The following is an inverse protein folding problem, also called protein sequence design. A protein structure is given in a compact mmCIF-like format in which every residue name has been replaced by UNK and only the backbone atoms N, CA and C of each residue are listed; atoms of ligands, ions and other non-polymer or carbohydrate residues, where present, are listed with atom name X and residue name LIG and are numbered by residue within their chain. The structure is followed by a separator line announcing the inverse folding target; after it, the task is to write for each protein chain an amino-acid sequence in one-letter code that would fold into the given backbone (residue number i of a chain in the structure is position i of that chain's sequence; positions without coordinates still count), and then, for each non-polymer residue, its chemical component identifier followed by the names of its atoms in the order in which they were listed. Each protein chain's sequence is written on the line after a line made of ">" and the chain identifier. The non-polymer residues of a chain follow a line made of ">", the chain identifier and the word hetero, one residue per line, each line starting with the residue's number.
data_IF_334216076429
#
_entry.id   IF_334216076429
#
_cell.length_a   1.000
_cell.length_b   1.000
_cell.length_c   1.000
_cell.angle_alpha   90.00
_cell.angle_beta   90.00
_cell.angle_gamma   90.00
#
_symmetry.space_group_name_H-M   'P 1'
#
loop_
_entity.id
_entity.type
_entity.pdbx_description
1 polymer ?
#
# COMPACT_ATOMS: atom_id res chain seq x y z
N UNK A 1 -27.68 14.98 -11.41
CA UNK A 1 -27.57 14.35 -10.34
C UNK A 1 -27.73 13.07 -10.81
N UNK A 2 -28.28 12.57 -11.32
CA UNK A 2 -28.85 11.33 -12.58
C UNK A 2 -27.05 10.82 -13.10
N UNK A 3 -26.20 11.68 -13.44
CA UNK A 3 -25.03 11.44 -14.17
C UNK A 3 -23.91 10.85 -12.72
N UNK A 4 -24.09 12.07 -11.67
CA UNK A 4 -23.77 11.50 -10.46
C UNK A 4 -23.83 10.17 -9.53
N UNK A 5 -25.24 9.63 -9.37
CA UNK A 5 -25.65 8.55 -8.92
C UNK A 5 -24.80 7.51 -9.87
N UNK A 6 -25.10 7.20 -11.11
CA UNK A 6 -24.76 6.16 -12.19
C UNK A 6 -22.72 6.02 -11.93
N UNK A 7 -22.73 6.99 -11.81
CA UNK A 7 -20.60 7.11 -11.70
C UNK A 7 -20.64 6.29 -10.20
N UNK A 8 -21.55 7.06 -9.25
CA UNK A 8 -21.53 6.51 -7.86
C UNK A 8 -21.38 4.69 -7.70
N UNK A 9 -22.34 4.27 -8.19
CA UNK A 9 -23.09 3.04 -8.41
C UNK A 9 -21.64 2.36 -8.57
N UNK A 10 -21.44 2.97 -9.81
CA UNK A 10 -19.97 2.14 -10.99
C UNK A 10 -19.16 1.90 -10.19
N UNK A 11 -18.72 2.60 -9.44
CA UNK A 11 -17.16 3.23 -8.24
C UNK A 11 -18.03 1.82 -7.09
N UNK A 12 -18.71 1.88 -6.51
CA UNK A 12 -19.52 0.85 -5.69
C UNK A 12 -19.27 -0.62 -6.49
N UNK A 13 -20.01 -0.76 -7.18
CA UNK A 13 -19.77 -2.03 -7.91
C UNK A 13 -18.21 -2.90 -8.24
N UNK A 14 -17.42 -1.63 -8.97
CA UNK A 14 -16.10 -2.05 -8.65
C UNK A 14 -15.67 -2.46 -7.45
N UNK A 15 -15.42 -2.05 -6.50
CA UNK A 15 -14.75 -1.97 -4.97
C UNK A 15 -15.33 -2.86 -4.16
N UNK A 16 -16.80 -3.85 -4.77
CA UNK A 16 -17.38 -4.48 -4.45
C UNK A 16 -16.32 -6.11 -4.79
N UNK A 17 -16.65 -5.66 -6.67
CA UNK A 17 -16.09 -6.76 -7.22
C UNK A 17 -14.32 -7.46 -5.96
N UNK A 18 -13.43 -5.96 -6.35
CA UNK A 18 -12.30 -5.96 -5.55
C UNK A 18 -12.40 -6.80 -4.57
N UNK A 19 -12.78 -6.09 -3.67
CA UNK A 19 -13.06 -6.47 -2.18
C UNK A 19 -13.14 -8.29 -2.19
N UNK A 20 -14.32 -8.79 -2.98
CA UNK A 20 -14.56 -10.19 -3.34
C UNK A 20 -13.76 -11.15 -3.53
N UNK A 21 -12.77 -10.72 -4.71
CA UNK A 21 -11.65 -11.18 -5.25
C UNK A 21 -10.17 -11.06 -4.13
N UNK A 22 -10.40 -10.33 -3.46
CA UNK A 22 -9.15 -9.79 -2.44
C UNK A 22 -9.80 -10.37 -0.97
N UNK A 23 -10.93 -11.77 -0.77
CA UNK A 23 -10.79 -12.32 -0.09
C UNK A 23 -11.77 -11.64 1.58
N UNK A 24 -12.36 -9.96 1.08
CA UNK A 24 -13.08 -9.63 2.24
C UNK A 24 -14.89 -9.87 1.61
N UNK A 25 -15.78 -10.48 2.01
CA UNK A 25 -16.98 -10.61 1.69
C UNK A 25 -17.50 -9.64 1.97
N UNK A 26 -17.35 -9.01 3.64
CA UNK A 26 -18.15 -7.78 3.95
C UNK A 26 -17.94 -6.60 3.52
N UNK A 27 -16.77 -6.38 3.10
CA UNK A 27 -16.06 -5.24 2.46
C UNK A 27 -16.88 -5.27 1.23
N UNK A 28 -17.09 -6.63 0.54
CA UNK A 28 -17.63 -6.60 -0.87
C UNK A 28 -19.24 -6.41 -0.54
N UNK A 29 -20.07 -6.90 0.54
CA UNK A 29 -21.62 -6.51 0.82
C UNK A 29 -21.38 -5.33 0.91
N UNK A 30 -20.56 -4.39 1.70
CA UNK A 30 -21.13 -3.17 2.45
C UNK A 30 -20.94 -2.20 0.71
N UNK A 31 -20.29 -2.87 -0.19
CA UNK A 31 -20.38 -2.06 -1.22
C UNK A 31 -21.68 -1.77 -2.22
N UNK A 32 -22.24 -3.52 -1.93
CA UNK A 32 -23.52 -4.14 -3.01
C UNK A 32 -24.40 -3.26 -2.14
N UNK A 33 -24.43 -2.88 -0.86
CA UNK A 33 -25.97 -1.92 -0.28
C UNK A 33 -25.63 -0.65 -0.30
N UNK A 34 -24.57 0.05 -0.64
CA UNK A 34 -24.15 1.13 -1.13
C UNK A 34 -24.69 1.35 -2.26
N UNK A 35 -24.64 0.53 -3.16
CA UNK A 35 -25.23 0.52 -5.01
C UNK A 35 -26.45 0.24 -5.00
N UNK A 36 -26.66 -0.24 -4.07
CA UNK A 36 -28.28 -0.84 -4.49
C UNK A 36 -29.36 0.28 -3.55
N UNK A 37 -28.43 0.98 -2.83
CA UNK A 37 -29.29 2.04 -1.86
C UNK A 37 -30.26 2.88 -2.86
N UNK A 38 -29.88 3.97 -4.04
CA UNK A 38 -30.20 4.53 -4.57
C UNK A 38 -31.67 4.07 -5.31
N UNK A 39 -31.32 2.74 -6.19
CA UNK A 39 -32.20 2.26 -6.24
C UNK A 39 -32.96 2.05 -5.63
N UNK A 40 -33.34 1.47 -4.51
CA UNK A 40 -34.43 0.81 -3.65
C UNK A 40 -35.07 1.99 -3.20
N UNK A 41 -34.24 3.03 -2.71
CA UNK A 41 -35.01 4.31 -2.49
C UNK A 41 -36.30 5.23 -3.71
N UNK A 42 -35.29 5.27 -4.73
CA UNK A 42 -36.32 5.28 -6.01
C UNK A 42 -37.35 4.82 -6.23
N UNK A 43 -37.28 3.16 -6.03
CA UNK A 43 -38.20 2.10 -6.36
C UNK A 43 -39.45 2.09 -5.03
N UNK A 44 -38.73 2.36 -3.93
CA UNK A 44 -39.91 2.57 -2.72
C UNK A 44 -40.65 4.00 -3.17
N UNK A 45 -39.70 5.06 -3.38
CA UNK A 45 -40.76 6.65 -3.20
C UNK A 45 -41.49 6.42 -4.27
N UNK A 46 -41.43 5.40 -5.44
CA UNK A 46 -42.16 5.80 -6.77
C UNK A 46 -43.32 4.56 -5.72
N UNK A 47 -43.13 3.06 -5.62
CA UNK A 47 -44.25 2.44 -4.99
C UNK A 47 -45.00 3.43 -4.16
N UNK A 48 -44.24 3.82 -3.01
CA UNK A 48 -45.46 4.72 -2.49
C UNK A 48 -46.31 5.81 -3.03
N UNK A 49 -45.85 6.28 -3.72
CA UNK A 49 -46.69 7.60 -4.87
C UNK A 49 -47.62 7.03 -5.16
N UNK A 50 -47.41 5.68 -5.67
CA UNK A 50 -48.78 4.92 -6.26
C UNK A 50 -49.89 4.16 -4.93
N UNK A 51 -49.57 4.24 -4.04
CA UNK A 51 -50.45 3.94 -3.00
C UNK A 51 -50.77 4.99 -2.34
N UNK A 52 -50.34 6.42 -2.34
CA UNK A 52 -51.22 7.29 -1.80
C UNK A 52 -51.51 8.13 -2.69
N UNK A 53 -52.33 8.14 -3.98
CA UNK A 53 -53.28 8.53 -4.41
C UNK A 53 -54.49 8.54 -4.05
N UNK A 54 -55.20 8.57 -2.41
CA UNK A 54 -56.43 8.12 -1.55
C UNK A 54 -56.58 8.91 -0.60
N UNK A 55 -55.12 9.45 -0.15
CA UNK A 55 -55.55 9.91 1.76
C UNK A 55 -54.71 11.14 1.70
N UNK A 56 -54.67 12.39 1.91
CA UNK A 56 -54.37 13.98 2.85
C UNK A 56 -53.65 13.17 3.90
N UNK A 57 -52.15 13.26 3.83
CA UNK A 57 -51.54 12.74 5.32
C UNK A 57 -51.52 14.03 5.92
N UNK A 58 -52.34 14.33 7.01
CA UNK A 58 -52.75 14.51 8.11
C UNK A 58 -51.25 14.65 9.18
N UNK A 59 -50.87 15.88 9.49
CA UNK A 59 -49.56 16.13 9.84
C UNK A 59 -48.56 15.06 10.79
N UNK A 60 -47.82 15.00 10.21
CA UNK A 60 -46.67 14.28 11.53
C UNK A 60 -45.88 15.39 12.56
N UNK A 61 -46.44 15.16 13.37
CA UNK A 61 -46.68 15.98 15.20
C UNK A 61 -44.65 16.34 15.49
N UNK A 62 -44.15 17.83 15.49
CA UNK A 62 -42.60 17.99 15.70
C UNK A 62 -41.51 16.93 16.50
N UNK A 63 -42.37 16.30 17.14
CA UNK A 63 -41.61 15.21 18.10
C UNK A 63 -41.21 13.79 16.84
N UNK A 64 -42.25 13.73 15.99
CA UNK A 64 -41.69 12.42 14.76
C UNK A 64 -40.61 12.82 14.07
N UNK A 65 -40.68 14.38 13.91
CA UNK A 65 -39.26 14.89 12.88
C UNK A 65 -38.47 14.90 13.44
N UNK A 66 -38.04 15.13 14.79
CA UNK A 66 -37.02 15.14 15.72
C UNK A 66 -36.32 13.93 15.35
N UNK A 67 -36.84 13.16 15.69
CA UNK A 67 -36.43 11.59 15.77
C UNK A 67 -35.99 10.92 13.75
N UNK A 68 -37.18 11.29 12.92
CA UNK A 68 -36.45 10.99 11.91
C UNK A 68 -34.81 11.92 11.45
N UNK A 69 -34.74 12.94 12.03
CA UNK A 69 -33.28 13.45 11.87
C UNK A 69 -32.37 13.05 12.51
N UNK A 70 -32.55 12.32 13.72
CA UNK A 70 -31.47 12.15 13.96
C UNK A 70 -31.16 10.34 13.94
N UNK A 71 -31.85 9.67 13.11
CA UNK A 71 -32.12 8.51 12.50
C UNK A 71 -31.31 8.58 11.62
N UNK A 72 -31.39 9.33 10.71
CA UNK A 72 -30.79 10.33 9.27
C UNK A 72 -29.74 10.50 9.22
N UNK A 73 -29.25 10.66 10.76
CA UNK A 73 -27.70 11.78 10.98
C UNK A 73 -27.39 10.23 11.72
N UNK A 74 -27.87 9.80 12.42
CA UNK A 74 -26.96 8.44 12.71
C UNK A 74 -26.49 6.97 11.22
N UNK A 75 -27.72 7.12 10.41
CA UNK A 75 -27.55 6.25 9.63
C UNK A 75 -26.40 7.01 8.15
N UNK A 76 -26.10 8.13 8.05
CA UNK A 76 -25.86 8.51 7.15
C UNK A 76 -24.00 8.47 7.62
N UNK A 77 -23.77 9.03 9.04
CA UNK A 77 -22.60 8.44 9.63
C UNK A 77 -21.77 6.96 9.72
N UNK A 78 -22.71 6.29 10.05
CA UNK A 78 -22.40 4.64 9.91
C UNK A 78 -22.25 4.30 8.45
N UNK A 79 -22.92 5.17 7.26
CA UNK A 79 -22.64 4.15 6.49
C UNK A 79 -21.42 5.16 5.72
N UNK A 80 -20.94 6.61 6.35
CA UNK A 80 -19.69 7.36 6.05
C UNK A 80 -17.92 6.59 6.57
N UNK A 81 -18.39 5.91 7.81
CA UNK A 81 -17.45 5.33 8.60
C UNK A 81 -17.22 3.73 7.71
N UNK A 82 -18.71 3.22 7.46
CA UNK A 82 -18.36 1.67 6.55
C UNK A 82 -18.00 1.89 5.22
N UNK A 83 -17.97 2.89 4.17
CA UNK A 83 -17.16 3.38 3.38
C UNK A 83 -15.81 4.06 3.79
N UNK A 84 -15.54 4.43 4.20
CA UNK A 84 -14.37 5.05 4.99
C UNK A 84 -13.33 3.76 4.75
N UNK A 85 -14.13 2.84 5.71
CA UNK A 85 -13.21 1.84 6.07
C UNK A 85 -12.99 0.59 4.88
N UNK A 86 -14.63 0.51 4.10
CA UNK A 86 -14.37 -0.03 2.63
C UNK A 86 -12.93 0.48 1.71
N UNK A 87 -12.93 1.55 1.24
CA UNK A 87 -11.88 2.34 0.48
C UNK A 87 -10.71 2.10 1.18
N UNK A 88 -10.57 2.06 2.88
CA UNK A 88 -9.03 1.82 3.18
C UNK A 88 -8.60 0.75 3.30
N UNK A 89 -9.56 -0.48 3.48
CA UNK A 89 -9.09 -2.15 3.11
C UNK A 89 -8.62 -2.21 1.87
N UNK A 90 -9.12 -1.73 0.86
CA UNK A 90 -8.88 -1.48 -0.68
C UNK A 90 -7.56 -1.20 -0.93
N UNK A 91 -7.56 -0.11 -0.48
CA UNK A 91 -6.26 0.97 -0.72
C UNK A 91 -4.96 0.67 0.13
N UNK A 92 -5.51 0.15 1.26
CA UNK A 92 -3.87 0.75 2.08
C UNK A 92 -3.94 -1.47 2.82
N UNK A 93 -4.77 -2.21 2.66
CA UNK A 93 -4.74 -3.60 3.49
C UNK A 93 -3.68 -4.64 2.42
N UNK A 94 -2.55 -5.15 2.72
CA UNK A 94 -1.85 -6.11 1.93
C UNK A 94 -2.80 -7.12 1.09
N UNK A 95 -2.61 -7.09 0.11
CA UNK A 95 -3.44 -8.57 -0.84
C UNK A 95 -2.68 -9.81 -1.19
N UNK A 96 -3.09 -11.01 -1.27
CA UNK A 96 -2.17 -11.92 -1.64
C UNK A 96 -1.65 -11.55 -3.34
N UNK A 97 -0.39 -12.06 -3.44
CA UNK A 97 -0.55 -12.39 -5.22
C UNK A 97 -0.02 -14.06 -4.86
N UNK A 98 -1.04 -14.64 -5.72
CA UNK A 98 -1.22 -15.72 -5.69
C UNK A 98 -0.37 -16.73 -7.12
N UNK A 99 0.40 -15.25 -8.59
CA UNK A 99 1.31 -15.13 -9.30
C UNK A 99 2.44 -15.94 -9.15
N UNK A 100 2.75 -17.21 -10.25
CA UNK A 100 3.87 -17.97 -9.97
C UNK A 100 5.02 -17.11 -9.80
N UNK A 101 5.86 -17.71 -8.59
CA UNK A 101 7.24 -16.65 -7.97
C UNK A 101 8.64 -17.37 -8.91
N UNK A 102 9.34 -16.67 -10.50
CA UNK A 102 10.18 -17.48 -10.78
C UNK A 102 11.53 -16.68 -10.70
N UNK A 103 11.28 -15.08 -9.79
CA UNK A 103 12.80 -14.69 -9.49
C UNK A 103 12.04 -13.95 -7.94
N UNK A 104 13.14 -13.58 -7.78
CA UNK A 104 13.13 -12.53 -6.51
C UNK A 104 12.99 -11.21 -6.50
N UNK A 105 12.69 -10.15 -7.75
CA UNK A 105 12.30 -9.88 -8.35
C UNK A 105 10.75 -9.51 -8.20
N UNK A 106 10.22 -10.65 -8.56
CA UNK A 106 8.92 -10.68 -8.34
C UNK A 106 8.14 -10.54 -7.30
N UNK A 107 9.00 -10.68 -6.08
CA UNK A 107 8.61 -9.82 -4.89
C UNK A 107 8.41 -8.55 -4.54
N UNK A 108 9.32 -7.44 -5.67
CA UNK A 108 8.88 -6.49 -5.28
C UNK A 108 7.79 -5.61 -5.28
N UNK A 109 6.67 -6.32 -5.56
CA UNK A 109 5.14 -5.44 -4.75
C UNK A 109 4.76 -5.25 -4.13
N UNK A 110 5.66 -6.11 -3.40
CA UNK A 110 5.42 -6.31 -1.44
C UNK A 110 6.11 -5.12 -0.90
N UNK A 111 6.76 -3.67 -1.84
CA UNK A 111 7.09 -2.70 -1.24
C UNK A 111 5.99 -1.71 -1.58
N UNK A 112 5.18 -1.77 -2.43
CA UNK A 112 3.90 -1.04 -2.56
C UNK A 112 4.27 -0.53 -4.06
N UNK A 113 4.86 -0.80 -5.08
CA UNK A 113 4.60 -0.35 -6.32
C UNK A 113 3.00 -0.58 -7.01
N UNK A 114 1.69 -0.59 -6.36
CA UNK A 114 0.76 -0.39 -6.59
C UNK A 114 -0.53 0.16 -6.05
N UNK A 115 -2.12 0.01 -6.35
CA UNK A 115 -2.87 0.66 -4.78
C UNK A 115 -2.95 -0.17 -3.68
N UNK A 116 -2.16 -1.22 -3.61
CA UNK A 116 -1.95 -2.07 -2.28
C UNK A 116 -0.45 -2.72 -2.63
N UNK A 117 -0.18 -2.80 -1.03
CA UNK A 117 1.25 -3.49 -1.45
C UNK A 117 0.55 -5.45 -1.36
N UNK A 118 1.48 -5.97 -1.81
CA UNK A 118 1.29 -7.56 -2.27
C UNK A 118 1.90 -8.41 -0.99
N UNK A 119 1.34 -9.68 -0.70
CA UNK A 119 1.88 -10.90 0.25
C UNK A 119 2.12 -12.33 -0.67
N UNK A 120 2.55 -12.98 0.18
CA UNK A 120 2.92 -14.06 -1.41
C UNK A 120 2.76 -15.58 -0.90
N UNK A 121 1.45 -16.01 -0.30
CA UNK A 121 1.02 -17.15 0.34
C UNK A 121 2.11 -18.32 -0.09
N UNK A 122 2.89 -18.60 -1.27
CA UNK A 122 3.15 -19.73 -1.70
C UNK A 122 5.31 -19.40 -0.84
N UNK A 123 5.31 -18.28 -0.19
CA UNK A 123 6.49 -18.80 0.11
C UNK A 123 7.09 -18.92 1.49
N UNK A 124 7.86 -19.53 1.67
CA UNK A 124 8.62 -19.96 3.34
C UNK A 124 7.81 -19.19 4.61
N UNK A 125 6.75 -19.72 5.20
CA UNK A 125 6.52 -18.85 6.90
C UNK A 125 7.89 -18.81 7.77
N UNK A 126 7.62 -17.28 8.00
CA UNK A 126 8.54 -16.58 8.61
C UNK A 126 8.57 -17.88 10.42
N UNK A 127 9.43 -18.84 10.62
CA UNK A 127 9.16 -19.82 11.86
C UNK A 127 10.14 -20.20 12.13
N UNK A 128 10.72 -20.71 13.17
CA UNK A 128 11.69 -21.23 14.00
C UNK A 128 12.98 -20.72 14.02
N UNK A 129 14.07 -21.47 14.54
CA UNK A 129 15.51 -20.46 14.22
C UNK A 129 16.22 -20.27 13.15
N UNK A 130 16.34 -19.02 12.88
CA UNK A 130 17.12 -18.56 11.49
C UNK A 130 18.44 -19.30 10.66
N UNK A 131 18.82 -19.14 9.54
CA UNK A 131 18.70 -17.79 9.40
C UNK A 131 17.30 -17.87 8.66
N UNK A 132 16.70 -16.74 8.01
CA UNK A 132 15.49 -16.82 7.75
C UNK A 132 15.90 -15.69 6.48
N UNK A 133 15.77 -15.88 4.97
CA UNK A 133 16.10 -15.07 3.82
C UNK A 133 15.37 -14.03 3.53
N UNK A 134 15.59 -13.15 3.64
CA UNK A 134 15.38 -11.86 2.87
C UNK A 134 15.53 -11.40 1.58
N UNK A 135 14.38 -10.73 0.72
CA UNK A 135 14.38 -10.03 -0.56
C UNK A 135 14.58 -8.45 0.29
N UNK A 136 15.44 -8.12 -0.39
CA UNK A 136 15.61 -6.56 -0.21
C UNK A 136 15.41 -5.22 -1.24
N UNK A 137 14.48 -4.30 -1.35
CA UNK A 137 13.85 -3.96 -2.32
C UNK A 137 14.28 -1.98 -2.00
N UNK A 138 15.07 -1.07 -2.71
CA UNK A 138 15.31 0.22 -2.81
C UNK A 138 14.21 0.38 -3.50
N UNK A 139 13.83 2.45 -3.67
CA UNK A 139 13.30 3.03 -4.62
C UNK A 139 15.02 4.24 -4.99
N UNK A 140 14.57 4.21 -6.49
CA UNK A 140 15.74 5.11 -6.88
C UNK A 140 14.92 6.40 -6.95
N UNK A 141 16.10 7.43 -7.01
CA UNK A 141 15.14 8.46 -7.55
C UNK A 141 14.43 9.07 -8.36
N UNK A 142 14.61 7.71 -9.54
CA UNK A 142 13.18 7.99 -10.70
C UNK A 142 11.73 7.14 -10.02
N UNK A 143 12.20 6.92 -9.20
CA UNK A 143 10.66 6.32 -8.38
C UNK A 143 10.72 5.01 -8.32
N UNK A 144 11.52 4.30 -9.67
CA UNK A 144 11.38 2.33 -10.09
C UNK A 144 11.77 2.06 -8.68
N UNK A 145 11.76 0.84 -8.45
CA UNK A 145 12.07 -0.09 -7.31
C UNK A 145 13.62 -0.97 -8.10
N UNK A 146 14.20 -1.52 -7.42
CA UNK A 146 15.40 -2.22 -7.88
C UNK A 146 15.95 -3.40 -6.56
N UNK A 147 15.86 -4.20 -6.85
CA UNK A 147 17.02 -5.22 -5.64
C UNK A 147 17.79 -4.86 -5.20
N UNK A 148 17.97 -5.14 -3.52
CA UNK A 148 19.13 -4.80 -3.45
C UNK A 148 20.35 -6.27 -3.52
N UNK A 149 21.36 -5.74 -4.07
CA UNK A 149 22.58 -7.03 -3.95
C UNK A 149 23.16 -7.43 -2.80
N UNK A 150 23.81 -8.50 -2.90
CA UNK A 150 25.12 -9.00 -1.57
C UNK A 150 26.27 -8.31 -2.48
N UNK A 151 26.96 -7.93 -1.61
CA UNK A 151 28.52 -7.73 -2.19
C UNK A 151 29.39 -9.41 -2.16
N UNK A 152 30.24 -9.67 -2.80
CA UNK A 152 30.64 -10.60 -3.08
C UNK A 152 30.93 -11.36 -1.58
N UNK A 153 30.74 -12.96 -1.71
CA UNK A 153 31.29 -13.74 -0.22
C UNK A 153 29.75 -13.75 0.76
N UNK A 154 28.69 -12.94 0.75
CA UNK A 154 27.62 -13.10 1.76
C UNK A 154 27.05 -13.98 1.14
N UNK A 155 26.34 -14.84 2.25
CA UNK A 155 25.45 -16.36 2.14
C UNK A 155 24.74 -15.55 1.55
N UNK A 156 23.73 -16.90 0.45
CA UNK A 156 22.86 -16.92 -0.32
C UNK A 156 21.43 -16.71 0.02
N UNK A 157 21.05 -16.28 1.74
CA UNK A 157 19.91 -15.98 2.21
C UNK A 157 19.74 -14.38 2.33
N UNK A 158 21.25 -13.66 1.91
CA UNK A 158 20.96 -12.36 2.26
C UNK A 158 20.46 -11.69 0.91
N UNK A 159 19.49 -11.56 0.17
CA UNK A 159 18.90 -11.40 -1.11
C UNK A 159 19.65 -11.36 -2.34
N UNK A 160 19.34 -11.34 -3.33
CA UNK A 160 19.93 -11.36 -4.78
C UNK A 160 19.42 -12.20 -5.47
N UNK A 161 20.19 -12.49 -6.74
CA UNK A 161 19.12 -13.96 -7.79
C UNK A 161 19.78 -15.29 -7.80
N UNK A 162 20.74 -15.56 -6.79
CA UNK A 162 20.89 -17.20 -6.08
C UNK A 162 19.85 -17.34 -5.23
N UNK A 163 19.02 -16.48 -4.73
CA UNK A 163 17.84 -16.45 -3.64
C UNK A 163 16.59 -17.03 -4.11
N UNK A 164 16.42 -18.49 -3.90
CA UNK A 164 15.14 -18.76 -4.16
C UNK A 164 13.53 -18.18 -3.52
N UNK A 165 12.75 -17.38 -4.93
CA UNK A 165 11.76 -16.56 -4.63
C UNK A 165 10.75 -17.60 -3.20
N UNK A 166 10.83 -19.05 -3.60
CA UNK A 166 9.82 -19.72 -2.17
C UNK A 166 9.99 -19.57 -1.36
N UNK A 167 11.92 -19.26 -0.65
CA UNK A 167 12.50 -19.72 0.07
C UNK A 167 12.43 -18.52 1.11
N UNK A 168 12.29 -17.34 0.41
CA UNK A 168 12.31 -16.14 1.52
C UNK A 168 10.75 -15.90 1.84
N UNK A 169 11.49 -15.52 3.54
CA UNK A 169 10.55 -15.86 4.47
C UNK A 169 10.21 -14.13 4.82
N UNK A 170 10.98 -13.18 4.50
CA UNK A 170 11.12 -11.92 4.49
C UNK A 170 11.66 -11.21 3.52
N UNK A 171 10.55 -9.77 3.60
CA UNK A 171 11.01 -8.67 2.40
C UNK A 171 10.86 -7.31 3.11
N UNK A 172 12.24 -6.85 3.06
CA UNK A 172 12.93 -5.69 3.58
C UNK A 172 12.32 -4.52 2.10
N UNK A 173 12.13 -3.51 2.30
CA UNK A 173 11.64 -2.29 1.98
C UNK A 173 12.15 -0.94 2.41
N UNK A 174 13.12 -0.08 1.13
CA UNK A 174 13.45 0.71 1.55
C UNK A 174 12.35 1.66 0.92
N UNK A 175 12.16 2.64 2.00
CA UNK A 175 11.18 4.10 1.55
C UNK A 175 12.38 4.69 0.83
N UNK A 176 11.55 5.78 -0.10
CA UNK A 176 11.90 6.85 -0.40
C UNK A 176 13.32 7.75 0.98
N UNK A 177 14.40 8.14 0.69
CA UNK A 177 14.94 9.22 1.57
C UNK A 177 14.78 10.62 1.89
N UNK A 178 14.57 10.19 3.22
CA UNK A 178 14.72 12.12 3.73
C UNK A 178 16.20 12.54 3.66
N UNK A 179 16.00 13.87 3.45
CA UNK A 179 17.38 14.69 3.10
C UNK A 179 18.25 14.73 4.84
N UNK A 180 19.43 14.56 4.62
CA UNK A 180 20.37 13.95 5.89
C UNK A 180 21.08 15.45 5.77
N UNK A 181 22.63 14.93 6.03
CA UNK A 181 23.56 16.12 5.77
C UNK A 181 24.06 16.56 4.58
N UNK A 182 24.02 17.69 4.32
CA UNK A 182 24.72 17.63 2.83
C UNK A 182 26.32 17.24 2.46
N UNK A 183 26.42 16.95 1.49
CA UNK A 183 27.70 16.33 1.32
C UNK A 183 28.54 17.21 0.50
N UNK A 184 28.01 17.52 -1.18
CA UNK A 184 28.74 18.44 -1.96
C UNK A 184 27.79 18.34 -3.10
N UNK A 185 28.16 19.54 -4.23
CA UNK A 185 27.33 19.64 -5.08
C UNK A 185 27.99 18.97 -6.21
N UNK A 186 27.38 17.47 -7.31
CA UNK A 186 27.14 17.24 -8.00
C UNK A 186 27.16 18.14 -9.20
N UNK A 187 28.61 18.28 -9.68
CA UNK A 187 28.65 18.93 -11.23
C UNK A 187 28.49 18.05 -12.47
N UNK A 188 27.27 17.88 -13.43
CA UNK A 188 27.18 17.49 -14.61
C UNK A 188 27.12 18.41 -15.70
N UNK A 189 26.99 18.03 -17.36
CA UNK A 189 27.71 18.62 -18.36
C UNK A 189 26.50 20.03 -17.72
N UNK A 190 25.38 19.70 -18.01
CA UNK A 190 23.91 20.36 -17.59
C UNK A 190 23.58 21.10 -16.71
N UNK A 191 23.87 20.55 -15.79
CA UNK A 191 23.42 21.09 -14.14
C UNK A 191 24.56 20.91 -13.37
N UNK A 192 24.07 21.33 -12.00
CA UNK A 192 24.77 21.69 -10.99
C UNK A 192 23.52 20.40 -9.78
N UNK A 193 23.28 19.68 -9.49
CA UNK A 193 22.63 18.70 -8.21
C UNK A 193 23.49 18.66 -6.91
N UNK A 194 22.48 19.05 -5.48
CA UNK A 194 23.32 18.63 -4.32
C UNK A 194 22.97 17.54 -4.16
N UNK A 195 24.30 17.06 -3.54
CA UNK A 195 24.08 15.93 -2.95
C UNK A 195 24.01 15.38 -1.11
N UNK A 196 23.05 14.79 -1.02
CA UNK A 196 22.67 14.80 0.70
C UNK A 196 22.73 13.58 1.00
N UNK A 197 23.31 13.30 2.42
CA UNK A 197 23.27 12.03 2.92
C UNK A 197 22.23 11.74 3.11
N UNK A 198 21.11 10.05 2.31
CA UNK A 198 20.13 9.60 2.61
C UNK A 198 19.78 9.51 3.69
N UNK A 199 18.47 9.59 4.34
CA UNK A 199 18.24 9.15 5.45
C UNK A 199 16.86 8.37 5.35
N UNK A 200 17.07 6.53 5.41
CA UNK A 200 16.00 5.90 4.57
C UNK A 200 15.42 5.13 5.89
N UNK A 201 14.04 4.99 6.40
CA UNK A 201 13.36 3.72 6.94
C UNK A 201 13.25 2.26 5.96
N UNK A 202 13.87 1.54 6.72
CA UNK A 202 13.58 0.01 5.89
C UNK A 202 12.53 -0.50 7.36
N UNK A 203 11.29 -1.09 6.38
CA UNK A 203 10.31 -1.82 7.31
C UNK A 203 10.26 -3.32 6.41
N UNK A 204 10.56 -4.47 7.43
CA UNK A 204 10.35 -5.31 7.26
C UNK A 204 8.91 -5.81 7.44
N UNK A 205 8.63 -7.41 6.26
CA UNK A 205 7.53 -7.62 6.38
C UNK A 205 7.75 -9.02 6.11
N UNK A 206 7.03 -10.00 6.80
CA UNK A 206 6.74 -11.13 6.67
C UNK A 206 6.20 -11.37 5.15
N UNK A 207 7.08 -12.22 4.08
CA UNK A 207 6.88 -12.62 3.12
C UNK A 207 5.54 -13.27 2.92
N UNK A 208 5.36 -14.17 3.14
CA UNK A 208 4.02 -15.05 3.25
C UNK A 208 3.06 -13.96 3.67
N UNK A 209 2.90 -13.31 4.56
CA UNK A 209 1.62 -12.84 5.19
C UNK A 209 1.63 -11.63 4.79
N UNK A 210 2.29 -10.89 4.73
CA UNK A 210 2.67 -9.67 4.29
C UNK A 210 2.48 -8.41 5.82
N UNK A 211 2.06 -9.33 6.70
CA UNK A 211 2.46 -8.66 8.28
C UNK A 211 3.63 -7.82 8.20
N UNK A 212 3.62 -6.75 8.86
CA UNK A 212 4.83 -6.06 9.38
C UNK A 212 5.71 -6.74 10.91
N UNK A 213 6.93 -6.86 10.62
CA UNK A 213 7.92 -7.60 11.50
C UNK A 213 8.57 -6.42 12.05
N UNK A 214 9.26 -5.50 11.79
CA UNK A 214 9.39 -4.36 12.35
C UNK A 214 9.94 -3.58 11.29
N UNK A 215 10.56 -1.84 11.48
CA UNK A 215 11.07 -0.88 10.68
C UNK A 215 12.45 -0.61 11.67
N UNK A 216 13.48 0.03 10.86
CA UNK A 216 14.83 0.71 11.30
C UNK A 216 15.30 1.71 10.39
N UNK A 217 15.88 2.08 11.17
CA UNK A 217 16.88 3.83 10.37
C UNK A 217 18.07 2.55 9.33
N UNK A 218 18.10 3.26 8.60
CA UNK A 218 19.21 3.34 7.55
C UNK A 218 19.76 4.37 7.42
N UNK A 219 21.29 4.67 7.00
CA UNK A 219 21.73 6.11 6.41
C UNK A 219 22.35 5.82 5.12
N UNK A 220 22.63 6.55 4.45
CA UNK A 220 23.96 6.81 3.06
C UNK A 220 25.01 6.58 3.41
N UNK A 221 25.36 6.35 2.62
CA UNK A 221 27.28 6.68 3.00
C UNK A 221 27.51 8.47 3.16
N UNK A 222 28.52 8.25 3.92
CA UNK A 222 28.75 9.49 4.07
C UNK A 222 30.26 10.25 3.36
N UNK A 223 30.50 9.27 2.17
CA UNK A 223 31.42 9.86 1.21
C UNK A 223 30.57 10.48 -0.25
N UNK A 224 31.08 11.88 -0.33
CA UNK A 224 30.73 12.38 -1.45
C UNK A 224 31.07 11.58 -2.42
N UNK A 225 30.04 10.90 -3.28
CA UNK A 225 30.32 10.09 -4.93
C UNK A 225 29.38 9.85 -5.72
N UNK A 226 29.28 11.32 -6.58
CA UNK A 226 28.63 11.96 -7.71
C UNK A 226 28.53 10.81 -8.72
N UNK A 227 27.39 10.66 -9.22
CA UNK A 227 27.22 9.15 -10.41
C UNK A 227 27.52 10.26 -11.63
N UNK A 228 28.21 9.36 -12.44
CA UNK A 228 28.75 10.02 -13.63
C UNK A 228 27.19 10.25 -14.92
N UNK A 229 25.83 9.43 -14.36
CA UNK A 229 25.03 9.95 -14.97
C UNK A 229 23.79 9.63 -14.24
N UNK A 230 22.78 10.63 -13.72
CA UNK A 230 21.34 10.12 -13.35
C UNK A 230 19.97 10.29 -14.24
N UNK A 231 19.38 9.99 -13.58
CA UNK A 231 18.02 10.01 -14.05
C UNK A 231 16.85 10.47 -13.10
N UNK A 232 16.73 11.13 -13.60
CA UNK A 232 15.74 12.06 -12.34
C UNK A 232 14.46 12.34 -12.77
N UNK A 233 13.53 12.18 -11.86
CA UNK A 233 11.84 12.49 -11.89
C UNK A 233 12.36 14.37 -12.57
N UNK A 234 10.88 14.55 -12.88
CA UNK A 234 11.20 16.47 -13.51
C UNK A 234 10.96 16.88 -12.06
N UNK A 235 11.74 17.83 -11.87
CA UNK A 235 11.41 18.67 -10.41
C UNK A 235 12.66 18.17 -9.66
N UNK A 236 13.11 17.29 -9.33
CA UNK A 236 13.98 16.54 -8.97
C UNK A 236 15.47 17.14 -8.72
N UNK A 237 15.85 18.33 -7.84
CA UNK A 237 16.86 18.77 -7.77
C UNK A 237 18.38 18.85 -7.05
N UNK A 238 17.96 17.43 -6.07
CA UNK A 238 18.80 16.73 -5.08
C UNK A 238 19.07 15.51 -5.37
N UNK A 239 20.02 14.69 -5.24
CA UNK A 239 20.27 13.77 -4.55
C UNK A 239 20.59 13.10 -3.41
N UNK A 240 20.56 11.67 -2.83
CA UNK A 240 20.54 10.98 -1.78
C UNK A 240 21.80 9.94 -2.01
N UNK A 241 22.95 9.51 -1.13
CA UNK A 241 23.63 8.44 -1.17
C UNK A 241 22.58 7.47 -0.55
N UNK A 242 23.14 6.31 -1.29
CA UNK A 242 22.87 5.16 -0.72
C UNK A 242 23.60 4.28 0.50
N UNK A 243 22.90 3.69 1.35
CA UNK A 243 23.14 2.74 2.15
C UNK A 243 24.17 1.66 1.85
N UNK A 244 25.16 1.29 2.26
CA UNK A 244 26.12 0.28 1.77
C UNK A 244 25.43 -1.09 2.55
N UNK A 245 25.63 -1.98 1.59
CA UNK A 245 24.99 -3.38 1.71
C UNK A 245 25.52 -3.84 3.48
N UNK A 246 26.82 -3.84 3.71
CA UNK A 246 26.67 -3.95 5.39
C UNK A 246 26.08 -3.04 5.87
N UNK A 247 25.68 -1.99 6.02
CA UNK A 247 24.67 -1.40 6.90
C UNK A 247 23.06 -1.94 6.93
N UNK A 248 22.56 -2.66 5.88
CA UNK A 248 21.67 -3.16 5.73
C UNK A 248 22.10 -4.71 6.26
N UNK A 249 22.97 -5.26 6.33
CA UNK A 249 23.35 -6.99 7.51
C UNK A 249 23.30 -6.04 8.65
N UNK A 250 24.42 -5.25 9.17
CA UNK A 250 24.25 -4.54 10.53
C UNK A 250 23.10 -4.65 11.31
N UNK A 251 21.58 -3.84 10.78
CA UNK A 251 20.35 -3.51 11.11
C UNK A 251 19.58 -4.81 10.78
N UNK A 252 19.34 -5.58 10.08
CA UNK A 252 18.76 -6.22 9.55
C UNK A 252 18.48 -7.76 9.92
N UNK A 253 20.34 -8.37 10.82
CA UNK A 253 20.19 -9.38 11.30
C UNK A 253 19.81 -9.68 12.03
N UNK A 254 19.37 -9.02 13.23
CA UNK A 254 18.06 -9.02 14.22
C UNK A 254 16.50 -9.73 13.69
N UNK A 255 15.97 -9.94 12.25
CA UNK A 255 15.41 -10.64 11.83
C UNK A 255 15.68 -11.86 11.23
N UNK A 256 17.29 -11.52 10.37
CA UNK A 256 17.47 -12.79 9.72
C UNK A 256 18.05 -13.71 10.35
N UNK A 257 18.95 -13.62 11.30
CA UNK A 257 19.92 -14.69 12.02
C UNK A 257 19.31 -14.97 13.76
N UNK A 258 18.07 -14.39 13.83
CA UNK A 258 16.76 -15.27 15.13
C UNK A 258 16.43 -16.03 15.22
#
# INVERSE_FOLDING_TARGET
>A
MAKLMVLLIGIAVLFSVIAFKGGNPLVGLLFVVVAAAPVLYVGYAVATRRRAGGTSARGAGAQQRGQRTLLLRATAVVTVLAVGYGVYWVMFEPKANDKALSRVSDLDTGCGSGIARKYFPQTAEHTGAGPHPVAMFTISESGSSHPVYPTSGTADYWSGNGLDPHRVQLIACLDAPDEGEFLTDCKFTTDTIKLYRGVYDVTVYEARTGKKIGSEKLLGSRKPNCPGMVYLKRGTDQLHTEPEFADYQSVLRKYVDN
#
